data_IF_524660634557
#
_entry.id   IF_524660634557
#
_cell.length_a   1.000
_cell.length_b   1.000
_cell.length_c   1.000
_cell.angle_alpha   90.00
_cell.angle_beta   90.00
_cell.angle_gamma   90.00
#
_symmetry.space_group_name_H-M   'P 1'
#
loop_
_entity.id
_entity.type
_entity.pdbx_description
1 polymer ?
#
# COMPACT_ATOMS: atom_id res chain seq x y z
N UNK A 1 12.25 7.01 -0.35
CA UNK A 1 10.85 6.05 -0.10
C UNK A 1 10.55 6.52 1.30
N UNK A 2 9.04 6.57 1.08
CA UNK A 2 8.38 7.06 2.27
C UNK A 2 8.17 5.99 3.39
N UNK A 3 8.36 6.80 4.86
CA UNK A 3 8.44 5.69 6.08
C UNK A 3 6.96 4.76 6.09
N UNK A 4 5.74 5.15 5.42
CA UNK A 4 4.45 4.78 5.75
C UNK A 4 4.16 3.64 4.73
N UNK A 5 5.22 3.95 3.41
CA UNK A 5 5.03 2.56 2.33
C UNK A 5 6.05 1.29 3.53
N UNK A 6 7.19 1.94 3.53
CA UNK A 6 7.37 0.74 4.15
C UNK A 6 6.87 -0.12 5.06
N UNK A 7 6.52 1.06 6.17
CA UNK A 7 5.52 0.17 7.10
C UNK A 7 4.49 -0.73 7.15
N UNK A 8 3.88 -0.41 5.66
CA UNK A 8 2.97 -1.32 5.34
C UNK A 8 3.40 -2.37 4.58
N UNK A 9 4.30 -2.20 4.01
CA UNK A 9 5.56 -3.26 3.27
C UNK A 9 5.59 -4.59 4.66
N UNK A 10 5.92 -4.82 5.77
CA UNK A 10 6.19 -4.83 7.33
C UNK A 10 5.02 -5.55 8.15
N UNK A 11 3.42 -5.28 7.39
CA UNK A 11 2.02 -5.88 8.17
C UNK A 11 2.01 -7.21 7.11
N UNK A 12 1.56 -8.00 7.71
CA UNK A 12 0.42 -9.23 7.01
C UNK A 12 -0.86 -8.42 6.47
N UNK A 13 -0.92 -9.36 5.66
CA UNK A 13 -2.08 -9.18 4.89
C UNK A 13 -3.53 -8.78 4.76
N UNK A 14 -3.83 -9.29 6.16
CA UNK A 14 -5.44 -8.77 7.53
C UNK A 14 -4.98 -7.92 7.81
N UNK A 15 -3.74 -7.42 8.30
CA UNK A 15 -3.85 -5.86 9.11
C UNK A 15 -3.34 -4.89 8.23
N UNK A 16 -3.14 -5.30 7.06
CA UNK A 16 -2.59 -4.31 5.92
C UNK A 16 -4.31 -3.83 5.39
N UNK A 17 -4.86 -4.91 4.78
CA UNK A 17 -6.60 -4.65 4.90
C UNK A 17 -7.36 -4.09 5.37
N UNK A 18 -7.26 -4.09 6.89
CA UNK A 18 -7.42 -3.44 8.43
C UNK A 18 -7.11 -1.83 8.24
N UNK A 19 -5.77 -1.40 7.82
CA UNK A 19 -5.16 -0.18 8.03
C UNK A 19 -5.48 0.54 6.68
N UNK A 20 -5.46 -0.46 6.12
CA UNK A 20 -6.51 0.62 4.34
C UNK A 20 -7.80 0.62 4.25
N UNK A 21 -8.52 -0.05 4.93
CA UNK A 21 -10.06 0.76 5.22
C UNK A 21 -10.32 1.26 5.80
N UNK A 22 -9.16 2.02 7.34
CA UNK A 22 -9.07 3.04 7.64
C UNK A 22 -8.46 4.11 7.31
N UNK A 23 -8.12 4.16 6.13
CA UNK A 23 -7.02 5.45 5.50
C UNK A 23 -8.15 6.55 4.94
N UNK A 24 -8.24 7.28 5.01
CA UNK A 24 -8.71 8.48 3.58
C UNK A 24 -8.22 8.39 2.64
N UNK A 25 -8.99 8.56 1.41
CA UNK A 25 -8.93 8.46 0.04
C UNK A 25 -7.56 9.32 -0.56
N UNK A 26 -7.48 10.65 0.43
CA UNK A 26 -6.41 11.31 -0.09
C UNK A 26 -5.04 10.69 0.12
N UNK A 27 -4.87 10.12 1.88
CA UNK A 27 -3.93 8.95 2.11
C UNK A 27 -3.71 7.67 1.18
N UNK A 28 -4.39 7.26 0.95
CA UNK A 28 -4.60 6.19 0.10
C UNK A 28 -3.68 6.29 -1.52
N UNK A 29 -4.09 7.68 -1.93
CA UNK A 29 -3.69 7.51 -3.55
C UNK A 29 -2.53 8.41 -3.64
N UNK A 30 -1.47 8.94 -1.78
CA UNK A 30 -0.44 8.76 -1.78
C UNK A 30 0.43 8.05 -1.65
N UNK A 31 -0.06 7.04 -1.15
CA UNK A 31 0.52 6.16 -1.06
C UNK A 31 1.05 4.92 -2.02
N UNK A 32 -0.46 4.84 -2.73
CA UNK A 32 -0.69 4.30 -3.82
C UNK A 32 0.44 4.78 -5.17
N UNK A 33 0.85 6.04 -5.13
CA UNK A 33 0.83 6.43 -5.86
C UNK A 33 2.97 6.75 -5.47
N UNK A 34 3.24 6.62 -4.21
CA UNK A 34 4.56 6.60 -3.87
C UNK A 34 5.20 5.06 -3.93
N UNK A 35 4.70 4.30 -3.92
CA UNK A 35 4.44 2.69 -3.53
C UNK A 35 5.00 2.46 -5.25
N UNK A 36 4.11 2.65 -6.39
CA UNK A 36 3.97 2.78 -7.83
C UNK A 36 5.37 3.24 -8.62
N UNK A 37 6.30 4.35 -7.81
CA UNK A 37 7.16 5.34 -8.14
C UNK A 37 8.46 4.20 -7.76
N UNK A 38 8.35 2.88 -6.43
CA UNK A 38 9.65 2.12 -5.84
C UNK A 38 10.25 1.71 -6.50
N UNK A 39 11.46 1.05 -6.33
CA UNK A 39 12.61 0.30 -6.76
C UNK A 39 12.05 -1.33 -6.65
N UNK A 40 13.01 -2.27 -7.68
CA UNK A 40 12.52 -3.49 -7.96
C UNK A 40 12.81 -4.04 -6.47
N UNK A 41 13.79 -4.34 -5.94
CA UNK A 41 14.58 -4.78 -4.49
C UNK A 41 13.14 -5.45 -3.72
N UNK A 42 12.01 -4.60 -4.04
CA UNK A 42 10.60 -5.09 -2.88
C UNK A 42 9.80 -5.20 -3.80
N UNK A 43 9.94 -5.55 -4.99
CA UNK A 43 8.76 -5.52 -6.28
C UNK A 43 7.72 -6.41 -5.59
N UNK A 44 8.28 -7.46 -4.80
CA UNK A 44 6.82 -8.39 -4.94
C UNK A 44 5.77 -8.19 -3.45
N UNK A 45 6.85 -7.22 -2.92
CA UNK A 45 5.70 -6.80 -1.27
C UNK A 45 5.21 -5.73 -2.19
N UNK A 46 5.85 -4.67 -3.10
CA UNK A 46 5.21 -3.56 -3.81
C UNK A 46 4.11 -3.89 -4.13
N UNK A 47 4.06 -5.20 -5.25
CA UNK A 47 2.44 -5.25 -6.08
C UNK A 47 1.65 -5.70 -5.08
N UNK A 48 1.84 -6.75 -3.72
CA UNK A 48 0.90 -6.74 -2.86
C UNK A 48 0.06 -5.94 -2.47
N UNK A 49 1.19 -4.91 -1.88
CA UNK A 49 0.54 -3.74 -1.71
C UNK A 49 -0.14 -2.61 -2.28
N UNK A 50 0.00 -2.69 -3.25
CA UNK A 50 -0.38 -2.01 -4.53
C UNK A 50 -1.99 -2.91 -4.97
N UNK A 51 -1.94 -4.17 -5.06
CA UNK A 51 -2.83 -4.90 -5.39
C UNK A 51 -4.29 -5.02 -4.44
N UNK A 52 -3.58 -4.87 -2.83
CA UNK A 52 -4.14 -4.83 -1.85
C UNK A 52 -5.14 -3.15 -1.65
N UNK A 53 -4.50 -2.23 -1.92
CA UNK A 53 -4.68 -1.13 -2.14
C UNK A 53 -6.21 -0.66 -3.09
N UNK A 54 -5.48 -1.22 -4.70
CA UNK A 54 -6.50 -1.23 -5.98
C UNK A 54 -7.69 -1.98 -5.38
N UNK A 55 -7.94 -2.93 -5.03
CA UNK A 55 -8.98 -3.91 -4.70
C UNK A 55 -10.05 -2.64 -3.53
N UNK A 56 -9.25 -2.06 -2.62
CA UNK A 56 -10.33 -1.39 -1.88
C UNK A 56 -10.98 -0.03 -2.42
N UNK A 57 -10.37 0.44 -3.26
CA UNK A 57 -10.97 1.39 -4.35
C UNK A 57 -12.24 1.42 -5.36
N UNK A 58 -12.28 0.34 -5.64
CA UNK A 58 -13.80 -0.55 -6.69
C UNK A 58 -14.37 -0.75 -5.84
N UNK A 59 -15.09 -0.48 -4.83
CA UNK A 59 -16.30 -0.56 -4.43
C UNK A 59 -17.39 0.57 -4.41
#
# INVERSE_FOLDING_TARGET
MSKKVNELLELETEELKKRISEMSEEEFDLIYSEASISTIENWEKIQKLLDELRKSMVR
#
